data_IF_447369324539
#
_entry.id   IF_447369324539
#
_cell.length_a   1.000
_cell.length_b   1.000
_cell.length_c   1.000
_cell.angle_alpha   90.00
_cell.angle_beta   90.00
_cell.angle_gamma   90.00
#
_symmetry.space_group_name_H-M   'P 1'
#
loop_
_entity.id
_entity.type
_entity.pdbx_description
1 polymer ?
#
# COMPACT_ATOMS: atom_id res chain seq x y z
N UNK A 1 35.97 1.83 -17.71
CA UNK A 1 36.40 2.80 -16.89
C UNK A 1 36.14 3.92 -16.04
N UNK A 2 35.61 4.67 -17.07
CA UNK A 2 34.80 5.80 -16.64
C UNK A 2 33.61 5.12 -16.07
N UNK A 3 32.51 4.68 -16.34
CA UNK A 3 31.47 4.29 -16.09
C UNK A 3 31.59 3.52 -14.51
N UNK A 4 32.78 2.88 -14.03
CA UNK A 4 33.34 2.07 -13.32
C UNK A 4 33.23 3.05 -12.20
N UNK A 5 34.84 3.99 -12.48
CA UNK A 5 34.44 5.26 -11.19
C UNK A 5 33.71 6.30 -10.99
N UNK A 6 32.72 6.68 -11.75
CA UNK A 6 31.74 7.22 -11.80
C UNK A 6 30.66 5.99 -10.93
N UNK A 7 30.16 4.81 -11.02
CA UNK A 7 29.13 4.17 -9.99
C UNK A 7 30.45 4.21 -8.75
N UNK A 8 31.63 3.92 -8.58
CA UNK A 8 32.44 4.20 -7.11
C UNK A 8 31.82 5.25 -6.35
N UNK A 9 32.34 6.47 -7.38
CA UNK A 9 31.78 7.59 -6.58
C UNK A 9 30.64 8.15 -5.70
N UNK A 10 29.62 7.81 -7.00
CA UNK A 10 28.19 8.50 -6.78
C UNK A 10 27.25 7.61 -7.49
N UNK A 11 27.01 6.14 -6.80
CA UNK A 11 26.28 5.01 -7.74
C UNK A 11 24.85 5.28 -7.79
N UNK A 12 24.59 6.12 -6.53
CA UNK A 12 22.70 6.64 -6.87
C UNK A 12 22.74 7.67 -7.84
N UNK A 13 23.76 8.35 -8.13
CA UNK A 13 23.43 10.07 -9.10
C UNK A 13 23.75 9.02 -10.56
N UNK A 14 24.85 7.68 -10.75
CA UNK A 14 25.06 7.59 -11.98
C UNK A 14 23.61 6.38 -12.70
N UNK A 15 22.95 6.23 -11.59
CA UNK A 15 21.91 5.26 -12.00
C UNK A 15 20.85 5.96 -12.33
N UNK A 16 20.57 7.13 -12.14
CA UNK A 16 19.66 8.27 -12.98
C UNK A 16 20.14 8.44 -14.25
N UNK A 17 21.36 8.38 -14.81
CA UNK A 17 21.93 8.32 -16.44
C UNK A 17 21.65 7.87 -16.90
N UNK A 18 20.80 6.52 -16.47
CA UNK A 18 20.06 5.24 -17.28
C UNK A 18 19.05 5.93 -18.68
N UNK A 19 18.68 6.64 -18.08
CA UNK A 19 17.69 7.33 -19.12
C UNK A 19 18.50 8.10 -20.13
N UNK A 20 19.09 8.32 -20.25
CA UNK A 20 20.50 8.82 -21.74
C UNK A 20 20.44 7.87 -22.86
N UNK A 21 21.02 6.78 -22.42
CA UNK A 21 20.33 5.94 -23.98
C UNK A 21 20.29 3.80 -23.51
N UNK A 22 19.92 3.06 -23.78
CA UNK A 22 19.80 2.03 -22.87
C UNK A 22 21.27 1.13 -23.18
N UNK A 23 21.94 1.24 -23.95
CA UNK A 23 23.36 0.60 -24.24
C UNK A 23 24.07 1.21 -22.63
N UNK A 24 23.97 2.54 -22.33
CA UNK A 24 24.48 3.32 -21.75
C UNK A 24 23.78 2.85 -19.91
N UNK A 25 22.46 2.54 -20.06
CA UNK A 25 22.07 1.94 -19.32
C UNK A 25 22.23 0.84 -18.35
N UNK A 26 22.59 -0.34 -19.66
CA UNK A 26 23.22 -2.22 -19.77
C UNK A 26 24.28 -1.82 -18.97
N UNK A 27 25.55 -0.97 -19.33
CA UNK A 27 26.62 -0.99 -19.11
C UNK A 27 26.69 -0.34 -17.24
N UNK A 28 25.82 0.65 -17.01
CA UNK A 28 25.68 0.83 -16.06
C UNK A 28 24.95 0.06 -14.82
N UNK A 29 24.35 -0.34 -15.28
CA UNK A 29 23.84 -1.79 -14.88
C UNK A 29 24.59 -3.02 -14.17
N UNK A 30 25.34 -3.18 -15.53
CA UNK A 30 26.22 -4.52 -15.58
C UNK A 30 27.59 -4.63 -14.68
N UNK A 31 28.15 -2.84 -14.54
CA UNK A 31 29.19 -2.79 -13.85
C UNK A 31 28.71 -2.66 -12.28
N UNK A 32 27.83 -2.00 -12.02
CA UNK A 32 27.10 -1.91 -10.62
C UNK A 32 26.65 -3.92 -10.61
N UNK A 33 26.18 -4.00 -10.98
CA UNK A 33 26.02 -5.92 -10.50
C UNK A 33 26.98 -6.38 -10.57
N UNK A 34 27.90 -6.53 -11.50
CA UNK A 34 28.65 -7.77 -12.13
C UNK A 34 30.44 -7.24 -11.13
N UNK A 35 30.62 -6.15 -11.33
CA UNK A 35 32.08 -5.23 -10.91
C UNK A 35 32.18 -4.70 -9.52
N UNK A 36 31.28 -3.70 -9.31
CA UNK A 36 31.49 -2.86 -8.19
C UNK A 36 31.42 -3.90 -6.93
N UNK A 37 32.18 -3.16 -5.72
CA UNK A 37 32.53 -3.76 -4.19
C UNK A 37 31.36 -3.35 -3.35
N UNK A 38 31.10 -4.61 -2.27
CA UNK A 38 30.01 -4.69 -1.65
C UNK A 38 29.76 -3.48 -0.60
N UNK A 39 30.64 -2.51 -0.59
CA UNK A 39 30.26 -0.85 0.05
C UNK A 39 29.70 0.12 -0.77
N UNK A 40 29.79 -0.24 -2.09
CA UNK A 40 29.82 0.73 -2.94
C UNK A 40 27.90 0.19 -3.23
N UNK A 41 27.60 -0.97 -3.86
CA UNK A 41 26.45 -1.62 -3.72
C UNK A 41 25.47 -1.03 -3.03
N UNK A 42 25.92 -1.80 -0.92
CA UNK A 42 24.95 -1.26 -0.76
C UNK A 42 24.65 0.21 0.19
N UNK A 43 25.10 1.61 -0.62
CA UNK A 43 24.71 2.76 -1.15
C UNK A 43 23.89 2.88 -1.59
N UNK A 44 23.27 1.86 -2.63
CA UNK A 44 22.01 1.73 -3.59
C UNK A 44 21.10 0.57 -3.33
N UNK A 45 20.54 0.91 -2.11
CA UNK A 45 19.44 -0.15 -1.40
C UNK A 45 18.17 -0.05 -2.78
N UNK A 46 17.47 0.80 -3.17
CA UNK A 46 16.63 0.80 -4.18
C UNK A 46 17.00 0.10 -5.17
N UNK A 47 18.75 0.12 -5.37
CA UNK A 47 18.95 -0.59 -7.05
C UNK A 47 18.83 -1.45 -6.83
N UNK A 48 19.24 -2.41 -5.59
CA UNK A 48 19.46 -3.62 -5.40
C UNK A 48 18.48 -4.05 -4.88
N UNK A 49 17.55 -4.09 -4.58
CA UNK A 49 16.16 -4.36 -3.84
C UNK A 49 15.34 -4.58 -5.39
N UNK A 50 15.35 -3.95 -6.84
CA UNK A 50 14.55 -4.02 -7.70
C UNK A 50 15.62 -5.26 -8.46
N UNK A 51 16.94 -5.23 -8.53
CA UNK A 51 17.83 -6.32 -9.17
C UNK A 51 18.14 -7.38 -8.51
N UNK A 52 17.76 -7.69 -7.09
CA UNK A 52 18.06 -8.51 -6.11
C UNK A 52 18.25 -10.00 -6.76
N UNK A 53 17.56 -10.78 -7.80
CA UNK A 53 17.73 -11.64 -8.11
C UNK A 53 18.95 -12.08 -9.11
N UNK A 54 18.76 -11.05 -9.95
CA UNK A 54 19.94 -10.66 -11.03
C UNK A 54 21.14 -10.41 -10.03
N UNK A 55 21.62 -10.02 -9.13
CA UNK A 55 22.79 -9.84 -8.05
C UNK A 55 23.28 -10.95 -7.83
N UNK A 56 22.33 -11.89 -7.06
CA UNK A 56 22.46 -13.10 -6.06
C UNK A 56 23.03 -14.27 -7.41
N UNK A 57 22.29 -14.39 -8.50
CA UNK A 57 22.53 -15.47 -9.68
C UNK A 57 23.89 -14.74 -10.37
N UNK A 58 24.25 -13.57 -10.49
CA UNK A 58 25.83 -13.30 -10.66
C UNK A 58 27.01 -13.33 -9.79
N UNK A 59 26.77 -13.33 -8.67
CA UNK A 59 27.43 -13.49 -7.62
C UNK A 59 27.47 -15.08 -6.67
N UNK A 60 26.28 -16.21 -7.42
CA UNK A 60 26.45 -17.33 -7.35
C UNK A 60 27.54 -17.79 -7.51
N UNK A 61 28.31 -17.95 -8.52
CA UNK A 61 29.29 -18.58 -9.00
C UNK A 61 31.26 -17.59 -8.91
N UNK A 62 31.10 -16.29 -8.80
CA UNK A 62 32.18 -15.25 -8.56
C UNK A 62 32.63 -15.94 -6.66
N UNK A 63 33.97 -16.73 -6.68
CA UNK A 63 33.92 -16.88 -5.59
C UNK A 63 35.23 -16.47 -5.18
N UNK A 64 35.39 -14.89 -5.64
CA UNK A 64 36.66 -14.15 -5.50
C UNK A 64 36.05 -13.03 -3.75
N UNK A 65 35.14 -12.94 -3.95
CA UNK A 65 34.68 -11.21 -3.36
C UNK A 65 33.94 -11.43 -2.43
N UNK A 66 32.77 -12.49 -2.17
CA UNK A 66 32.21 -12.59 -1.05
C UNK A 66 31.87 -13.77 -0.56
N UNK A 67 32.39 -14.37 0.63
CA UNK A 67 32.24 -15.94 1.38
C UNK A 67 30.60 -15.93 2.25
N UNK A 68 29.63 -14.96 1.39
CA UNK A 68 28.57 -14.95 1.91
C UNK A 68 27.70 -16.17 2.32
N UNK A 69 27.39 -16.83 3.84
CA UNK A 69 26.75 -17.28 4.47
C UNK A 69 24.92 -17.74 2.67
N UNK A 70 24.54 -16.69 2.87
CA UNK A 70 23.51 -16.91 2.04
C UNK A 70 23.98 -17.73 0.72
N UNK A 71 24.67 -17.19 0.07
CA UNK A 71 24.93 -17.34 -1.62
C UNK A 71 25.19 -19.02 -1.08
N UNK A 72 25.77 -19.53 -0.14
CA UNK A 72 26.55 -20.85 0.31
C UNK A 72 25.66 -21.78 0.18
N UNK A 73 24.49 -21.08 0.80
CA UNK A 73 22.48 -21.86 1.46
C UNK A 73 22.23 -21.74 0.21
N UNK A 74 22.09 -20.69 -0.82
CA UNK A 74 21.28 -20.60 -2.14
C UNK A 74 21.84 -21.57 -2.84
N UNK A 75 23.47 -22.02 -2.87
CA UNK A 75 23.78 -22.87 -3.74
C UNK A 75 23.57 -24.78 -3.35
N UNK A 76 23.57 -24.75 -1.74
CA UNK A 76 23.10 -25.49 -1.45
C UNK A 76 21.60 -26.09 -1.28
N UNK A 77 20.69 -25.15 -1.52
CA UNK A 77 19.02 -25.85 -2.18
C UNK A 77 19.08 -25.74 -3.13
N UNK A 78 20.20 -25.11 -4.09
CA UNK A 78 19.82 -25.43 -5.85
C UNK A 78 20.55 -27.20 -5.90
N UNK A 79 21.67 -27.34 -5.19
CA UNK A 79 22.29 -28.99 -4.78
C UNK A 79 20.88 -29.75 -4.30
N UNK A 80 20.21 -29.29 -3.28
CA UNK A 80 19.08 -30.29 -2.60
C UNK A 80 17.97 -30.42 -3.58
N UNK A 81 17.48 -29.19 -4.35
CA UNK A 81 16.30 -29.53 -5.56
C UNK A 81 17.07 -30.29 -6.90
N UNK A 82 18.05 -30.17 -7.32
CA UNK A 82 18.71 -31.24 -8.36
C UNK A 82 18.45 -32.43 -7.65
N UNK A 83 18.79 -32.82 -6.63
CA UNK A 83 18.50 -34.21 -6.20
C UNK A 83 17.61 -34.85 -6.08
N UNK A 84 16.78 -34.18 -5.05
CA UNK A 84 15.35 -34.82 -4.71
C UNK A 84 13.92 -34.76 -6.31
N UNK A 85 14.33 -33.27 -6.85
CA UNK A 85 13.65 -33.97 -7.94
C UNK A 85 14.47 -34.57 -9.67
N UNK A 86 15.42 -35.46 -8.89
CA UNK A 86 16.43 -36.03 -10.47
C UNK A 86 16.24 -34.73 -11.43
N UNK A 87 16.74 -33.75 -11.23
CA UNK A 87 16.98 -32.76 -12.37
C UNK A 87 18.24 -32.96 -13.48
N UNK A 88 18.38 -33.38 -14.50
CA UNK A 88 20.06 -33.47 -15.06
C UNK A 88 20.63 -32.76 -15.15
N UNK A 89 21.62 -32.39 -14.90
CA UNK A 89 23.20 -31.57 -14.49
C UNK A 89 23.42 -30.83 -15.48
N UNK A 90 22.88 -30.67 -16.49
CA UNK A 90 22.64 -30.03 -17.44
C UNK A 90 22.02 -28.77 -17.63
N UNK A 91 20.85 -28.88 -16.60
CA UNK A 91 19.63 -27.89 -16.45
C UNK A 91 19.93 -27.44 -14.98
N UNK A 92 20.88 -27.25 -14.50
CA UNK A 92 21.41 -26.62 -13.39
C UNK A 92 21.52 -25.35 -13.30
N UNK A 93 22.28 -24.69 -14.20
CA UNK A 93 22.12 -23.29 -14.06
C UNK A 93 20.54 -22.44 -14.30
N UNK A 94 19.80 -23.12 -14.84
CA UNK A 94 18.52 -22.97 -15.47
C UNK A 94 17.82 -23.32 -13.51
N UNK A 95 17.69 -24.22 -12.73
CA UNK A 95 17.75 -24.58 -11.83
C UNK A 95 18.05 -23.32 -11.18
N UNK A 96 19.20 -23.11 -10.65
CA UNK A 96 19.79 -22.03 -9.50
C UNK A 96 18.94 -20.72 -10.20
N UNK A 97 19.08 -20.14 -11.60
CA UNK A 97 18.17 -19.07 -11.37
C UNK A 97 16.86 -19.25 -11.54
N UNK A 98 15.86 -19.97 -11.85
CA UNK A 98 14.49 -20.21 -11.27
C UNK A 98 14.05 -20.23 -9.69
N UNK A 99 15.01 -20.72 -9.17
CA UNK A 99 15.17 -20.79 -7.83
C UNK A 99 15.55 -19.63 -7.06
N UNK A 100 16.40 -19.07 -7.59
CA UNK A 100 17.01 -17.60 -6.96
C UNK A 100 15.77 -16.63 -6.88
N UNK A 101 15.51 -16.62 -8.20
CA UNK A 101 14.29 -15.48 -8.75
C UNK A 101 12.95 -15.97 -7.79
N UNK A 102 12.77 -17.24 -7.45
CA UNK A 102 11.82 -17.17 -6.67
C UNK A 102 11.79 -17.38 -5.22
N UNK A 103 12.79 -17.52 -4.81
CA UNK A 103 13.60 -17.39 -3.33
C UNK A 103 13.33 -15.67 -2.95
N UNK A 104 13.71 -15.01 -4.05
CA UNK A 104 13.55 -13.55 -3.87
C UNK A 104 11.83 -13.16 -3.69
N UNK A 105 11.45 -13.27 -4.69
CA UNK A 105 10.14 -13.76 -4.33
C UNK A 105 8.87 -13.73 -3.20
N UNK A 106 9.02 -15.07 -3.01
CA UNK A 106 8.34 -15.63 -1.61
C UNK A 106 9.25 -14.62 0.02
N UNK A 107 10.56 -14.56 -0.43
CA UNK A 107 10.99 -13.92 0.67
C UNK A 107 11.11 -12.42 0.58
N UNK A 108 10.78 -11.61 -0.13
CA UNK A 108 10.67 -10.56 -0.42
C UNK A 108 12.07 -9.74 -0.87
N UNK A 109 12.35 -8.53 -1.54
CA UNK A 109 13.31 -8.01 -2.01
C UNK A 109 13.88 -7.56 -0.38
N UNK A 110 12.88 -6.77 -0.17
CA UNK A 110 13.53 -5.91 1.03
C UNK A 110 14.30 -6.65 2.44
N UNK A 111 13.49 -8.01 2.26
CA UNK A 111 13.82 -9.22 3.81
C UNK A 111 15.37 -9.86 2.88
N UNK A 112 15.87 -10.02 1.51
CA UNK A 112 16.58 -10.85 0.99
C UNK A 112 17.37 -9.98 1.48
N UNK A 113 17.55 -8.07 1.13
CA UNK A 113 18.47 -7.77 1.12
C UNK A 113 18.87 -7.00 2.77
N UNK A 114 18.52 -7.14 3.92
CA UNK A 114 18.70 -7.39 5.28
C UNK A 114 19.25 -8.67 5.75
N UNK A 115 18.89 -9.68 4.84
CA UNK A 115 19.13 -10.80 4.88
C UNK A 115 21.24 -10.63 4.38
N UNK A 116 21.67 -10.12 3.33
CA UNK A 116 22.94 -10.12 2.80
C UNK A 116 23.49 -8.73 3.99
N UNK A 117 22.90 -7.53 3.99
CA UNK A 117 23.83 -6.38 4.01
C UNK A 117 23.12 -6.36 6.41
N UNK A 118 22.04 -6.43 6.64
CA UNK A 118 21.49 -6.47 7.78
C UNK A 118 22.73 -6.68 9.32
N UNK A 119 23.61 -7.51 9.02
CA UNK A 119 24.45 -7.56 10.02
C UNK A 119 25.05 -6.31 9.97
N UNK A 120 25.84 -5.99 8.63
CA UNK A 120 26.69 -4.86 8.72
C UNK A 120 26.03 -3.10 8.93
N UNK A 121 24.58 -3.04 9.48
CA UNK A 121 24.14 -2.12 9.48
C UNK A 121 23.58 -2.13 11.23
N UNK A 122 24.28 -2.71 12.05
CA UNK A 122 24.00 -2.51 13.22
C UNK A 122 22.57 -2.71 14.03
N UNK A 123 21.69 -3.59 13.01
CA UNK A 123 20.42 -4.15 13.44
C UNK A 123 20.51 -5.29 14.39
N UNK A 124 19.71 -5.49 15.25
CA UNK A 124 20.03 -5.93 16.81
C UNK A 124 20.63 -7.51 16.41
N UNK A 125 21.79 -7.90 17.26
CA UNK A 125 21.96 -9.23 16.58
C UNK A 125 20.88 -10.39 16.56
N UNK A 126 19.96 -9.95 17.42
CA UNK A 126 18.81 -11.17 17.24
C UNK A 126 18.39 -11.18 16.18
N UNK A 127 18.04 -10.12 15.53
CA UNK A 127 17.69 -10.18 13.67
C UNK A 127 17.99 -11.14 13.19
N UNK A 128 19.85 -11.18 12.96
CA UNK A 128 20.36 -12.12 12.20
C UNK A 128 20.61 -13.18 12.63
N UNK A 129 20.85 -12.98 14.27
CA UNK A 129 20.97 -14.33 14.63
C UNK A 129 20.25 -15.90 14.61
N UNK A 130 18.71 -15.11 14.50
CA UNK A 130 17.71 -16.39 13.85
C UNK A 130 17.69 -16.93 12.82
N UNK A 131 18.27 -16.21 11.86
CA UNK A 131 18.33 -16.83 10.21
C UNK A 131 19.26 -17.78 10.37
N UNK A 132 19.57 -18.86 10.57
CA UNK A 132 20.18 -20.19 10.59
C UNK A 132 21.32 -19.87 9.23
N UNK A 133 22.04 -18.61 8.88
CA UNK A 133 22.87 -19.07 7.51
C UNK A 133 23.73 -19.53 7.52
N UNK A 134 24.54 -19.03 8.75
CA UNK A 134 25.84 -19.95 9.12
C UNK A 134 26.30 -20.94 9.32
N UNK A 135 25.34 -21.69 9.15
CA UNK A 135 25.68 -23.17 9.70
C UNK A 135 25.90 -23.52 8.29
N UNK A 136 27.02 -24.02 8.09
CA UNK A 136 28.19 -24.98 6.89
C UNK A 136 27.05 -26.46 6.94
N UNK A 137 26.45 -26.61 7.27
CA UNK A 137 26.12 -28.47 7.52
C UNK A 137 24.80 -28.75 6.64
N UNK A 138 23.83 -29.63 6.91
CA UNK A 138 22.88 -29.79 5.65
C UNK A 138 21.78 -29.07 6.13
N UNK A 139 20.98 -28.46 4.70
CA UNK A 139 20.07 -27.89 4.89
C UNK A 139 18.63 -28.22 6.20
N UNK A 140 18.37 -27.74 6.81
CA UNK A 140 17.05 -27.97 7.64
C UNK A 140 15.71 -27.90 7.04
N UNK A 141 15.06 -28.20 7.71
CA UNK A 141 13.58 -28.82 7.11
C UNK A 141 12.62 -27.31 6.66
N UNK A 142 12.92 -26.59 7.03
CA UNK A 142 12.64 -24.76 6.79
C UNK A 142 12.90 -24.78 5.35
N UNK A 143 14.34 -24.82 5.36
CA UNK A 143 15.47 -24.61 3.92
C UNK A 143 14.76 -24.85 3.27
N UNK A 144 14.64 -26.88 3.57
CA UNK A 144 14.05 -27.31 2.58
C UNK A 144 12.51 -26.90 1.65
N UNK A 145 11.58 -26.57 2.51
CA UNK A 145 10.57 -25.97 2.16
C UNK A 145 10.92 -24.81 1.27
N UNK A 146 11.53 -23.86 1.99
CA UNK A 146 11.66 -22.62 0.99
C UNK A 146 12.42 -22.48 0.12
N UNK A 147 12.86 -23.54 -0.51
CA UNK A 147 13.95 -24.32 -1.32
C UNK A 147 12.43 -24.44 -2.60
N UNK A 148 11.95 -25.11 -1.89
CA UNK A 148 10.63 -26.46 -2.88
C UNK A 148 9.53 -25.19 -3.37
N UNK A 149 9.30 -24.41 -2.42
CA UNK A 149 8.42 -22.88 -2.70
C UNK A 149 8.81 -22.32 -4.18
N UNK A 150 10.23 -21.80 -3.43
CA UNK A 150 10.98 -20.98 -4.92
C UNK A 150 11.02 -21.11 -5.88
N UNK A 151 11.38 -22.98 -6.19
CA UNK A 151 11.53 -23.46 -7.33
C UNK A 151 9.77 -23.90 -7.49
N UNK A 152 8.85 -23.67 -7.06
CA UNK A 152 7.37 -24.25 -7.28
C UNK A 152 7.06 -25.14 -7.50
N UNK A 153 7.63 -25.65 -6.74
CA UNK A 153 8.09 -27.75 -7.00
C UNK A 153 6.71 -28.27 -5.94
N UNK A 154 5.64 -28.05 -6.37
CA UNK A 154 4.21 -28.06 -5.43
C UNK A 154 4.07 -29.83 -4.51
N UNK A 155 4.63 -30.93 -5.60
CA UNK A 155 4.55 -32.11 -5.07
C UNK A 155 5.89 -32.27 -3.93
N UNK A 156 6.39 -31.38 -3.97
CA UNK A 156 7.53 -31.31 -2.85
C UNK A 156 7.47 -30.60 -1.55
N UNK A 157 6.50 -29.31 -1.96
CA UNK A 157 5.87 -28.64 -1.01
C UNK A 157 4.98 -29.18 -0.07
N UNK A 158 4.28 -30.17 -0.68
CA UNK A 158 2.96 -30.96 -0.23
C UNK A 158 3.67 -31.46 0.82
N UNK A 159 4.59 -32.60 0.18
CA UNK A 159 5.44 -33.70 0.90
C UNK A 159 6.33 -33.08 2.35
N UNK A 160 7.07 -31.76 2.09
CA UNK A 160 7.71 -30.70 3.36
C UNK A 160 6.85 -30.50 4.60
N UNK A 161 5.48 -29.90 4.04
CA UNK A 161 4.54 -29.34 4.82
C UNK A 161 3.91 -30.55 5.48
N UNK A 162 3.62 -31.50 5.21
CA UNK A 162 2.55 -32.39 5.80
C UNK A 162 3.63 -33.06 7.00
N UNK A 163 5.20 -33.09 6.35
CA UNK A 163 6.00 -33.85 7.23
C UNK A 163 6.54 -33.35 8.35
N UNK A 164 5.91 -31.54 8.34
CA UNK A 164 6.86 -30.54 9.51
C UNK A 164 6.73 -30.66 11.19
N UNK A 165 7.54 -30.43 11.81
CA UNK A 165 7.27 -30.99 13.17
C UNK A 165 5.93 -29.81 13.71
N UNK A 166 4.99 -30.11 14.66
CA UNK A 166 4.47 -28.91 14.49
C UNK A 166 4.95 -27.74 15.71
N UNK A 167 6.29 -28.45 16.90
CA UNK A 167 6.90 -27.69 17.65
C UNK A 167 8.33 -26.50 16.95
N UNK A 168 8.60 -26.61 15.22
CA UNK A 168 9.38 -26.07 14.52
C UNK A 168 9.48 -25.05 13.85
N UNK A 169 8.09 -24.81 13.55
CA UNK A 169 7.45 -23.49 13.01
C UNK A 169 7.38 -22.30 14.26
N UNK A 170 8.31 -21.89 14.23
CA UNK A 170 8.69 -20.66 15.19
C UNK A 170 8.16 -19.05 14.45
N UNK A 171 7.31 -18.35 14.30
CA UNK A 171 7.08 -17.24 13.14
C UNK A 171 8.32 -16.16 13.30
N UNK A 172 8.77 -15.47 12.99
CA UNK A 172 9.91 -14.79 12.59
C UNK A 172 11.00 -14.95 12.87
N UNK A 173 11.64 -16.25 12.94
CA UNK A 173 12.93 -16.73 12.91
C UNK A 173 13.68 -17.24 11.54
N UNK A 174 13.28 -17.65 10.96
CA UNK A 174 13.58 -18.64 9.73
C UNK A 174 13.80 -17.37 8.58
N UNK A 175 14.44 -18.07 7.77
CA UNK A 175 15.29 -17.87 6.55
C UNK A 175 13.88 -17.37 5.46
N UNK A 176 12.82 -17.66 5.58
CA UNK A 176 11.17 -17.24 5.30
C UNK A 176 10.43 -16.64 6.08
N UNK A 177 9.04 -16.13 5.84
CA UNK A 177 8.08 -15.68 6.67
C UNK A 177 6.91 -17.18 6.61
N UNK A 178 6.08 -17.31 7.11
CA UNK A 178 4.99 -17.82 6.90
C UNK A 178 4.70 -18.43 5.90
N UNK A 179 4.45 -20.03 5.93
CA UNK A 179 4.25 -20.54 4.11
C UNK A 179 3.37 -19.45 3.54
N UNK A 180 2.12 -19.37 4.57
CA UNK A 180 1.10 -18.38 3.71
C UNK A 180 1.50 -17.21 3.63
N UNK A 181 2.05 -16.51 4.27
CA UNK A 181 2.98 -15.39 3.32
C UNK A 181 3.74 -15.11 2.74
N UNK A 182 4.37 -16.21 2.45
CA UNK A 182 5.36 -16.86 1.18
C UNK A 182 4.75 -16.89 0.10
N UNK A 183 3.32 -17.79 0.07
CA UNK A 183 2.26 -18.41 -1.44
C UNK A 183 1.70 -17.02 -1.58
N UNK A 184 1.39 -16.27 -1.05
CA UNK A 184 0.92 -14.90 -1.33
C UNK A 184 1.39 -13.74 -1.80
N UNK A 185 2.83 -13.67 -1.19
CA UNK A 185 3.81 -12.77 -2.13
C UNK A 185 4.66 -13.69 -2.98
N UNK A 186 4.46 -14.81 -3.33
CA UNK A 186 4.65 -15.57 -4.76
C UNK A 186 3.33 -14.87 -5.93
N UNK A 187 2.57 -14.78 -5.21
CA UNK A 187 1.41 -14.54 -6.57
C UNK A 187 0.95 -15.45 -7.65
N UNK A 188 0.99 -16.85 -6.49
CA UNK A 188 1.52 -17.89 -7.43
C UNK A 188 -0.05 -18.87 -6.80
N UNK A 189 -1.27 -18.95 -8.35
CA UNK A 189 -2.35 -20.19 -7.29
C UNK A 189 -1.98 -20.96 -7.13
N UNK A 190 -1.04 -22.17 -7.79
CA UNK A 190 -0.91 -23.59 -7.45
C UNK A 190 0.10 -23.33 -5.82
N UNK A 191 0.60 -22.48 -6.03
CA UNK A 191 1.68 -22.61 -4.79
C UNK A 191 0.21 -22.03 -3.40
N UNK A 192 -0.13 -21.39 -3.53
CA UNK A 192 -1.03 -20.79 -2.80
C UNK A 192 -2.07 -21.69 -2.09
N UNK A 193 -2.62 -22.36 -3.32
CA UNK A 193 -3.57 -23.92 -2.99
C UNK A 193 -3.05 -24.80 -2.03
N UNK A 194 -1.85 -25.28 -2.63
CA UNK A 194 -0.97 -26.30 -1.61
C UNK A 194 -0.82 -25.88 -0.61
N UNK A 195 -0.45 -24.57 -0.09
CA UNK A 195 -0.16 -23.95 1.28
C UNK A 195 -1.55 -23.78 2.22
N UNK A 196 -2.86 -23.88 1.23
CA UNK A 196 -4.21 -23.39 2.09
C UNK A 196 -4.73 -24.68 2.31
N UNK A 197 -4.01 -26.01 1.27
CA UNK A 197 -4.85 -27.60 1.95
C UNK A 197 -3.78 -27.74 3.22
N UNK A 198 -2.91 -27.17 3.04
CA UNK A 198 -1.83 -27.36 4.22
C UNK A 198 -2.88 -26.72 5.36
N UNK A 199 -3.05 -25.93 5.59
CA UNK A 199 -3.16 -25.00 6.55
C UNK A 199 -5.19 -25.22 6.87
N UNK A 200 -5.97 -26.06 5.81
CA UNK A 200 -7.06 -26.38 6.28
C UNK A 200 -6.76 -27.86 7.02
N UNK A 201 -5.65 -28.82 6.85
CA UNK A 201 -5.96 -29.80 7.63
C UNK A 201 -5.44 -29.16 8.76
N UNK A 202 -4.43 -28.24 9.58
CA UNK A 202 -3.85 -28.04 10.61
C UNK A 202 -4.96 -27.37 11.23
N UNK A 203 -5.97 -26.79 11.28
CA UNK A 203 -6.93 -26.53 11.88
C UNK A 203 -7.91 -27.03 12.44
N UNK A 204 -8.04 -28.14 12.01
CA UNK A 204 -8.61 -29.26 12.39
C UNK A 204 -8.51 -29.81 13.93
N UNK A 205 -7.55 -29.41 14.34
CA UNK A 205 -6.54 -29.92 15.86
C UNK A 205 -6.50 -27.73 16.17
N UNK A 206 -7.21 -28.20 17.56
CA UNK A 206 -6.19 -27.09 18.17
C UNK A 206 -5.07 -26.36 18.13
N UNK A 207 -4.02 -27.40 18.28
CA UNK A 207 -2.60 -26.89 18.11
C UNK A 207 -2.34 -26.34 16.88
N UNK A 208 -3.06 -26.77 15.85
CA UNK A 208 -2.71 -26.68 14.40
C UNK A 208 -3.63 -25.21 14.29
N UNK A 209 -4.65 -25.06 14.96
CA UNK A 209 -4.93 -23.65 14.91
C UNK A 209 -4.30 -22.35 15.80
N UNK A 210 -3.61 -23.09 16.66
CA UNK A 210 -2.78 -22.01 17.37
C UNK A 210 -1.60 -21.57 17.08
N UNK A 211 -1.07 -22.51 15.92
CA UNK A 211 -0.01 -22.26 15.09
C UNK A 211 -0.27 -21.51 14.19
N UNK A 212 -1.76 -21.73 13.31
CA UNK A 212 -2.00 -20.73 12.15
C UNK A 212 -2.42 -19.49 12.84
N UNK A 213 -2.38 -19.36 14.07
CA UNK A 213 -3.08 -18.00 14.40
C UNK A 213 -2.08 -16.78 14.75
N UNK A 214 -0.40 -18.02 14.96
CA UNK A 214 0.56 -17.21 15.75
C UNK A 214 1.15 -16.10 15.11
N UNK A 215 1.33 -15.08 15.75
CA UNK A 215 1.93 -13.69 14.94
C UNK A 215 0.52 -13.04 13.58
N UNK A 216 1.59 -11.76 13.73
CA UNK A 216 1.26 -10.86 12.16
C UNK A 216 0.97 -11.37 11.20
N UNK A 217 1.64 -13.11 10.97
CA UNK A 217 1.77 -13.50 9.87
C UNK A 217 0.42 -13.87 8.78
N UNK A 218 -0.64 -13.87 9.48
CA UNK A 218 -1.92 -14.15 8.87
C UNK A 218 -2.64 -12.70 8.08
N UNK A 219 -2.50 -11.57 9.24
CA UNK A 219 -2.29 -9.87 8.98
C UNK A 219 -1.64 -9.90 7.79
N UNK A 220 -0.10 -9.90 7.81
CA UNK A 220 -0.05 -10.04 6.50
C UNK A 220 0.38 -10.50 5.38
N UNK A 221 -0.20 -12.09 5.30
CA UNK A 221 -0.45 -12.73 4.27
C UNK A 221 -1.93 -11.72 3.94
N UNK A 222 -2.78 -11.38 4.55
CA UNK A 222 -3.83 -10.79 4.30
C UNK A 222 -3.95 -9.36 3.67
N UNK A 223 -2.42 -8.72 3.99
CA UNK A 223 -2.37 -7.49 3.77
C UNK A 223 -1.42 -7.46 1.87
N UNK A 224 -0.58 -8.66 1.91
CA UNK A 224 0.08 -8.30 0.55
C UNK A 224 -0.66 -9.05 -0.21
N UNK A 225 -1.94 -9.99 -0.02
CA UNK A 225 -2.99 -10.20 -1.03
C UNK A 225 -3.89 -8.74 -1.41
N UNK A 226 -4.45 -8.06 -0.62
CA UNK A 226 -4.82 -7.05 -1.04
C UNK A 226 -3.71 -5.63 -1.61
N UNK A 227 -2.54 -5.80 -1.36
CA UNK A 227 -1.77 -5.01 -2.06
C UNK A 227 -1.57 -5.21 -3.23
N UNK A 228 -1.03 -6.71 -3.45
CA UNK A 228 -0.69 -7.35 -4.95
C UNK A 228 -2.42 -7.28 -5.64
N UNK A 229 -3.60 -6.73 -5.52
CA UNK A 229 -4.42 -6.37 -6.11
C UNK A 229 -5.07 -8.06 -6.49
N UNK A 230 -5.11 -9.39 -6.07
CA UNK A 230 -5.21 -10.46 -6.08
C UNK A 230 -6.62 -10.70 -5.52
N UNK A 231 -7.64 -10.48 -6.20
CA UNK A 231 -9.19 -10.67 -5.51
C UNK A 231 -9.38 -11.95 -5.15
N UNK A 232 -9.21 -13.57 -5.85
CA UNK A 232 -8.77 -14.61 -5.32
C UNK A 232 -8.28 -14.65 -3.95
N UNK A 233 -7.01 -14.24 -3.60
CA UNK A 233 -6.31 -14.85 -2.53
C UNK A 233 -6.97 -13.90 -1.79
N UNK A 234 -7.81 -12.40 -1.70
CA UNK A 234 -8.28 -11.81 -0.60
C UNK A 234 -9.39 -12.52 0.00
N UNK A 235 -10.70 -13.31 -0.71
CA UNK A 235 -12.08 -13.92 -1.49
C UNK A 235 -11.38 -15.12 0.01
N UNK A 236 -10.71 -16.12 -0.77
CA UNK A 236 -9.86 -17.33 0.12
C UNK A 236 -9.80 -16.96 1.54
N UNK A 237 -8.69 -15.74 1.72
CA UNK A 237 -8.48 -15.59 3.29
C UNK A 237 -9.59 -14.99 3.97
N UNK A 238 -10.70 -14.30 3.63
CA UNK A 238 -11.44 -13.93 3.70
C UNK A 238 -12.48 -15.00 4.42
N UNK A 239 -12.54 -16.11 3.36
CA UNK A 239 -14.18 -17.29 3.87
C UNK A 239 -12.56 -17.97 5.04
N UNK A 240 -11.15 -18.09 4.93
CA UNK A 240 -10.29 -18.71 6.05
C UNK A 240 -10.43 -17.97 7.10
N UNK A 241 -10.46 -16.74 7.60
CA UNK A 241 -10.30 -16.19 8.82
C UNK A 241 -11.53 -16.63 9.64
N UNK A 242 -12.56 -16.65 9.68
CA UNK A 242 -13.88 -17.49 10.82
C UNK A 242 -13.06 -18.70 10.97
N UNK A 243 -12.68 -19.64 10.12
CA UNK A 243 -12.29 -20.99 10.81
C UNK A 243 -11.30 -20.95 11.49
N UNK A 244 -10.33 -20.36 10.85
CA UNK A 244 -9.42 -19.53 11.89
C UNK A 244 -9.66 -19.63 13.71
N UNK A 245 -11.01 -18.60 13.46
CA UNK A 245 -11.06 -18.37 14.37
C UNK A 245 -9.76 -16.87 14.75
N UNK A 246 -9.45 -15.97 13.71
CA UNK A 246 -8.47 -14.83 14.02
C UNK A 246 -9.33 -13.74 14.25
N UNK A 247 -8.96 -12.71 15.32
CA UNK A 247 -9.52 -11.65 15.78
C UNK A 247 -8.76 -10.65 14.97
N UNK A 248 -9.09 -9.94 14.01
CA UNK A 248 -8.92 -8.94 13.87
C UNK A 248 -9.11 -7.52 14.54
N UNK A 249 -8.24 -6.48 14.72
CA UNK A 249 -8.38 -5.34 15.51
C UNK A 249 -8.64 -4.43 14.56
N UNK A 250 -9.73 -3.37 15.02
CA UNK A 250 -9.99 -2.23 14.10
C UNK A 250 -9.06 -2.08 13.19
N UNK A 251 -7.99 -1.29 13.77
CA UNK A 251 -6.61 -0.72 13.56
C UNK A 251 -6.72 -1.21 12.49
N UNK A 252 -6.07 -2.92 12.50
CA UNK A 252 -5.52 -3.74 11.31
C UNK A 252 -6.94 -3.27 10.43
N UNK A 253 -8.13 -3.92 10.64
CA UNK A 253 -9.46 -3.70 9.92
C UNK A 253 -9.20 -2.57 8.93
N UNK A 254 -8.87 -1.73 9.78
CA UNK A 254 -9.24 -0.16 8.77
C UNK A 254 -7.64 0.51 7.74
N UNK A 255 -6.69 -0.46 7.73
CA UNK A 255 -5.06 -0.59 7.23
C UNK A 255 -5.57 -1.23 5.71
N UNK A 256 -5.95 -2.86 6.21
CA UNK A 256 -6.46 -3.49 5.00
C UNK A 256 -7.27 -2.58 4.16
N UNK A 257 -8.25 -1.77 4.47
CA UNK A 257 -9.72 -1.13 3.99
C UNK A 257 -9.18 -0.34 3.02
N UNK A 258 -7.92 0.95 3.75
CA UNK A 258 -7.18 1.72 3.01
C UNK A 258 -6.25 1.40 1.61
N UNK A 259 -5.84 0.05 1.85
CA UNK A 259 -4.99 -0.57 1.18
C UNK A 259 -5.98 -0.89 -0.03
N UNK A 260 -6.96 -1.56 0.27
CA UNK A 260 -8.00 -2.25 -0.82
C UNK A 260 -8.74 -1.12 -1.58
N UNK A 261 -8.98 0.35 -0.71
CA UNK A 261 -9.33 1.11 -1.55
C UNK A 261 -8.42 1.59 -2.58
N UNK A 262 -6.86 1.33 -1.83
CA UNK A 262 -5.22 1.81 -2.56
C UNK A 262 -5.10 1.23 -4.01
N UNK A 263 -5.86 -0.12 -4.10
CA UNK A 263 -5.84 -1.08 -5.33
C UNK A 263 -6.55 -0.57 -6.61
N UNK A 264 -7.88 -0.07 -6.27
CA UNK A 264 -8.91 0.66 -7.14
C UNK A 264 -9.66 -0.54 -7.44
N UNK A 265 -9.68 -1.81 -6.30
CA UNK A 265 -10.45 -2.83 -6.85
C UNK A 265 -11.93 -3.08 -6.19
N UNK A 266 -12.92 -2.80 -6.22
CA UNK A 266 -14.35 -2.54 -6.34
C UNK A 266 -14.48 -4.11 -5.13
N UNK A 267 -14.34 -4.92 -5.81
CA UNK A 267 -14.12 -6.56 -5.49
C UNK A 267 -13.71 -7.29 -3.86
N UNK A 268 -12.54 -6.50 -4.31
CA UNK A 268 -11.75 -6.11 -2.60
C UNK A 268 -11.64 -5.67 -1.57
N UNK A 269 -12.40 -4.75 -2.20
CA UNK A 269 -13.42 -3.53 -1.39
C UNK A 269 -14.02 -4.13 -0.32
N UNK A 270 -15.36 -4.82 -0.68
CA UNK A 270 -16.51 -5.43 -0.90
C UNK A 270 -15.84 -6.78 0.30
N UNK A 271 -14.90 -7.39 -0.15
CA UNK A 271 -14.29 -8.86 0.62
C UNK A 271 -13.95 -8.16 1.90
N UNK A 272 -13.41 -7.17 2.00
CA UNK A 272 -12.92 -7.02 3.37
C UNK A 272 -13.92 -6.37 4.46
N UNK A 273 -14.69 -5.67 3.72
CA UNK A 273 -16.32 -4.71 4.40
C UNK A 273 -17.14 -6.18 5.25
N UNK A 274 -16.67 -7.43 4.57
CA UNK A 274 -17.61 -8.55 5.32
C UNK A 274 -16.54 -9.23 6.42
N UNK A 275 -15.41 -8.91 7.16
CA UNK A 275 -14.71 -9.21 7.83
C UNK A 275 -15.20 -8.08 9.29
N UNK A 276 -15.82 -7.23 8.91
CA UNK A 276 -16.60 -5.99 10.24
C UNK A 276 -17.52 -6.74 10.51
N UNK A 277 -17.70 -7.07 11.79
CA UNK A 277 -18.64 -7.17 12.49
C UNK A 277 -19.72 -6.28 13.07
N UNK A 278 -18.63 -4.68 13.22
CA UNK A 278 -19.12 -3.91 13.64
C UNK A 278 -20.23 -3.02 13.48
N UNK A 279 -21.10 -2.49 13.70
CA UNK A 279 -22.37 -1.53 12.74
C UNK A 279 -21.41 -0.44 11.92
N UNK A 280 -20.38 0.16 12.68
CA UNK A 280 -20.23 1.25 12.09
C UNK A 280 -18.48 0.57 11.27
N UNK A 281 -18.81 0.01 10.68
CA UNK A 281 -18.00 -0.58 9.68
C UNK A 281 -16.42 0.57 8.98
N UNK A 282 -17.08 1.63 8.32
CA UNK A 282 -16.23 2.21 7.89
C UNK A 282 -16.45 3.80 8.50
N UNK A 283 -14.94 4.09 8.82
CA UNK A 283 -14.98 5.50 9.80
C UNK A 283 -15.35 6.66 8.85
N UNK A 284 -15.42 7.97 8.86
CA UNK A 284 -15.59 9.13 8.21
C UNK A 284 -14.21 8.77 7.09
N UNK A 285 -12.80 8.53 7.56
CA UNK A 285 -11.54 9.17 7.59
C UNK A 285 -11.34 8.11 6.27
N UNK A 286 -11.71 6.80 6.18
CA UNK A 286 -11.50 6.36 5.32
C UNK A 286 -12.20 6.36 3.70
N UNK A 287 -14.08 6.92 4.12
CA UNK A 287 -14.64 7.49 2.97
C UNK A 287 -13.83 8.80 2.54
N UNK A 288 -13.18 9.74 3.58
CA UNK A 288 -12.66 10.98 2.20
C UNK A 288 -11.65 10.38 1.64
N UNK A 289 -10.59 9.31 2.33
CA UNK A 289 -9.36 8.71 1.45
C UNK A 289 -10.11 8.46 0.33
N UNK A 290 -11.56 7.47 -0.06
CA UNK A 290 -12.03 7.16 -1.05
C UNK A 290 -12.14 8.16 -1.99
N UNK A 291 -12.72 9.26 -1.58
CA UNK A 291 -13.18 10.65 -2.44
C UNK A 291 -11.77 10.80 -2.85
N UNK A 292 -10.62 10.57 -2.67
CA UNK A 292 -9.64 10.90 -3.49
C UNK A 292 -8.80 10.40 -4.36
N UNK A 293 -9.61 8.91 -4.61
CA UNK A 293 -9.51 8.38 -6.08
C UNK A 293 -9.68 8.40 -6.79
N UNK A 294 -11.36 8.86 -6.83
CA UNK A 294 -11.58 9.27 -8.01
C UNK A 294 -12.69 8.13 -8.45
N UNK A 295 -12.93 6.93 -7.78
CA UNK A 295 -13.66 5.94 -7.79
C UNK A 295 -14.68 5.93 -7.31
N UNK A 296 -15.60 6.32 -8.13
CA UNK A 296 -17.38 6.25 -7.52
C UNK A 296 -17.62 4.64 -7.05
N UNK A 297 -17.71 3.66 -7.90
CA UNK A 297 -18.14 2.51 -7.73
C UNK A 297 -17.24 2.33 -6.19
N UNK A 298 -16.48 2.51 -5.77
CA UNK A 298 -16.05 2.53 -3.91
C UNK A 298 -16.30 3.43 -3.28
N UNK A 299 -16.53 4.48 -3.73
CA UNK A 299 -17.28 5.41 -2.70
C UNK A 299 -18.71 4.76 -2.82
N UNK A 300 -19.64 4.47 -3.88
CA UNK A 300 -20.85 3.81 -3.59
C UNK A 300 -20.74 2.85 -2.61
N UNK A 301 -19.96 1.67 -3.22
CA UNK A 301 -19.83 0.45 -2.09
C UNK A 301 -19.72 0.87 -0.71
N UNK A 302 -18.27 1.90 -0.13
CA UNK A 302 -18.50 2.15 1.24
C UNK A 302 -19.81 3.01 1.79
N UNK A 303 -20.38 3.63 1.20
CA UNK A 303 -21.85 4.31 1.33
C UNK A 303 -22.97 3.42 1.81
N UNK A 304 -23.19 2.24 0.87
CA UNK A 304 -24.06 1.29 0.90
C UNK A 304 -23.52 0.43 1.77
N UNK A 305 -22.54 -1.06 1.72
CA UNK A 305 -22.34 -1.56 2.53
C UNK A 305 -21.61 -1.62 4.08
N UNK A 306 -21.27 0.01 3.97
CA UNK A 306 -19.95 0.40 4.70
C UNK A 306 -20.32 0.97 6.20
N UNK A 307 -22.23 0.98 5.95
CA UNK A 307 -22.72 2.40 7.51
C UNK A 307 -22.28 2.98 8.03
N UNK A 308 -21.51 4.59 7.19
CA UNK A 308 -21.20 5.56 7.35
C UNK A 308 -21.89 6.07 8.24
N UNK A 309 -21.31 6.68 9.19
CA UNK A 309 -21.96 8.04 9.55
C UNK A 309 -21.04 9.51 8.98
N UNK A 310 -21.86 9.53 7.56
CA UNK A 310 -21.55 10.63 6.21
C UNK A 310 -21.43 12.23 7.18
N UNK A 311 -22.25 12.79 8.34
CA UNK A 311 -21.82 13.70 8.62
C UNK A 311 -20.84 13.70 10.23
N UNK A 312 -20.42 12.86 10.40
CA UNK A 312 -19.44 12.65 11.70
C UNK A 312 -18.22 13.39 11.49
N UNK A 313 -17.49 13.75 12.42
CA UNK A 313 -16.69 14.89 11.66
C UNK A 313 -15.57 13.97 11.42
N UNK A 314 -14.40 13.82 10.53
CA UNK A 314 -13.34 13.64 10.17
C UNK A 314 -11.97 13.22 12.03
N UNK A 315 -12.12 14.42 12.26
CA UNK A 315 -11.40 15.00 13.33
C UNK A 315 -11.95 15.38 14.58
N UNK A 316 -11.47 15.18 15.65
CA UNK A 316 -12.33 16.06 16.71
C UNK A 316 -11.65 17.28 16.55
N UNK A 317 -10.34 17.73 16.26
CA UNK A 317 -9.94 18.87 15.94
C UNK A 317 -10.35 20.09 15.02
N UNK A 318 -10.86 19.40 13.80
CA UNK A 318 -10.47 19.75 12.99
C UNK A 318 -12.42 19.92 12.10
N UNK A 319 -13.17 19.08 12.91
CA UNK A 319 -14.67 19.39 12.57
C UNK A 319 -14.54 19.26 10.74
N UNK A 320 -14.11 18.20 9.94
CA UNK A 320 -14.18 18.49 8.84
C UNK A 320 -14.98 17.00 8.48
N UNK A 321 -15.57 17.23 7.10
CA UNK A 321 -16.94 16.31 6.71
C UNK A 321 -16.41 15.39 5.30
N UNK A 322 -16.50 14.63 5.42
CA UNK A 322 -16.76 13.42 4.05
C UNK A 322 -17.25 14.27 3.04
N UNK A 323 -18.75 15.22 2.41
CA UNK A 323 -18.86 16.18 1.75
C UNK A 323 -17.54 17.09 1.36
N UNK A 324 -17.07 17.75 2.49
CA UNK A 324 -16.12 18.78 2.07
C UNK A 324 -14.59 17.72 1.05
N UNK A 325 -14.63 17.02 1.73
CA UNK A 325 -13.76 16.25 1.26
C UNK A 325 -13.70 15.57 -0.20
N UNK A 326 -15.15 15.07 -0.68
CA UNK A 326 -15.71 14.94 -1.76
C UNK A 326 -15.64 15.76 -3.10
N UNK A 327 -16.17 17.47 -2.25
CA UNK A 327 -15.87 18.38 -3.08
C UNK A 327 -14.53 18.91 -3.73
N UNK A 328 -13.51 19.45 -2.67
CA UNK A 328 -12.47 19.42 -2.53
C UNK A 328 -11.48 18.47 -3.91
N UNK A 329 -11.25 16.89 -3.50
CA UNK A 329 -10.95 16.19 -4.71
C UNK A 329 -11.63 15.16 -5.71
N UNK A 330 -13.10 14.79 -5.11
CA UNK A 330 -13.56 14.05 -6.50
C UNK A 330 -14.49 15.04 -6.95
N UNK A 331 -15.40 14.41 -7.96
CA UNK A 331 -16.03 14.62 -9.33
C UNK A 331 -17.55 14.45 -8.92
N UNK A 332 -18.62 15.36 -9.52
CA UNK A 332 -19.70 15.27 -9.62
C UNK A 332 -20.56 14.18 -9.15
N UNK A 333 -20.18 13.04 -9.74
CA UNK A 333 -20.49 11.81 -9.01
C UNK A 333 -20.70 11.25 -7.83
N UNK A 334 -18.98 11.78 -7.19
CA UNK A 334 -19.13 11.39 -6.06
C UNK A 334 -19.03 12.30 -4.94
N UNK A 335 -19.44 13.02 -5.38
CA UNK A 335 -20.19 14.45 -4.55
C UNK A 335 -21.48 13.92 -4.45
N UNK A 336 -22.52 13.84 -5.54
CA UNK A 336 -23.86 13.60 -5.35
C UNK A 336 -23.70 12.31 -5.17
N UNK A 337 -22.95 11.09 -5.16
CA UNK A 337 -23.27 10.39 -4.17
C UNK A 337 -23.23 10.06 -2.40
N UNK A 338 -22.27 11.09 -2.00
CA UNK A 338 -21.82 11.72 -0.97
C UNK A 338 -23.16 12.10 -0.14
N UNK A 339 -23.71 13.62 -1.06
CA UNK A 339 -25.45 13.71 -0.74
C UNK A 339 -26.35 12.98 -0.94
N UNK A 340 -26.63 11.94 -1.60
CA UNK A 340 -27.51 11.29 -1.96
C UNK A 340 -27.75 10.34 -0.50
N UNK A 341 -26.25 9.52 0.16
CA UNK A 341 -26.23 9.14 1.29
C UNK A 341 -26.64 9.47 2.55
N UNK A 342 -27.15 11.42 2.32
CA UNK A 342 -27.93 11.94 3.42
C UNK A 342 -26.53 12.90 4.04
N UNK A 343 -25.55 13.12 3.21
CA UNK A 343 -24.66 14.51 3.77
C UNK A 343 -25.64 15.40 3.85
N UNK A 344 -24.99 16.81 4.41
CA UNK A 344 -25.69 18.04 4.91
C UNK A 344 -24.94 18.59 4.35
N UNK A 345 -25.57 19.31 3.19
CA UNK A 345 -25.32 20.28 2.21
C UNK A 345 -24.87 21.67 2.77
N UNK A 346 -25.14 21.80 3.88
CA UNK A 346 -24.71 23.16 4.57
C UNK A 346 -24.01 22.65 5.36
N UNK A 347 -23.28 21.53 5.77
CA UNK A 347 -22.70 21.01 7.00
C UNK A 347 -21.11 21.92 6.83
N UNK A 348 -21.16 22.53 7.88
CA UNK A 348 -20.02 22.95 7.72
C UNK A 348 -18.48 22.87 8.67
N UNK A 349 -17.53 23.21 7.85
CA UNK A 349 -16.10 21.92 7.98
C UNK A 349 -15.34 23.41 8.92
N UNK A 350 -14.32 22.88 9.50
CA UNK A 350 -13.02 23.57 10.12
C UNK A 350 -12.56 24.18 8.66
N UNK A 351 -12.06 25.60 8.76
CA UNK A 351 -10.97 26.01 7.57
C UNK A 351 -9.40 25.97 8.75
N UNK A 352 -8.59 25.03 8.69
CA UNK A 352 -7.31 25.09 8.89
C UNK A 352 -6.17 26.25 8.29
N UNK A 353 -6.51 27.16 7.09
CA UNK A 353 -5.70 27.85 6.59
C UNK A 353 -5.90 29.54 7.24
N UNK A 354 -6.77 29.63 7.92
CA UNK A 354 -6.46 30.86 9.21
C UNK A 354 -5.65 31.17 10.08
N UNK A 355 -4.80 31.84 10.45
CA UNK A 355 -4.35 32.52 12.16
C UNK A 355 -5.37 32.74 13.09
N UNK A 356 -7.14 32.87 12.41
CA UNK A 356 -7.66 32.88 13.42
C UNK A 356 -8.66 31.53 13.84
N UNK A 357 -8.49 31.08 15.22
CA UNK A 357 -9.40 29.67 15.70
C UNK A 357 -10.75 30.30 15.98
N UNK A 358 -11.42 29.19 14.74
CA UNK A 358 -13.15 29.17 14.88
C UNK A 358 -13.48 29.50 13.72
N UNK A 359 -13.17 29.67 12.39
CA UNK A 359 -13.46 29.86 10.99
C UNK A 359 -13.90 28.80 10.60
N UNK A 360 -15.16 28.66 10.50
CA UNK A 360 -15.24 27.53 9.36
C UNK A 360 -15.99 27.81 7.95
N UNK A 361 -16.54 26.58 7.30
CA UNK A 361 -16.40 26.78 5.98
C UNK A 361 -17.71 26.08 5.44
N UNK A 362 -18.45 26.29 4.41
CA UNK A 362 -19.72 25.88 4.18
C UNK A 362 -19.11 24.98 3.05
N UNK A 363 -19.54 23.92 2.67
CA UNK A 363 -19.15 23.06 1.34
C UNK A 363 -19.32 24.02 0.07
N UNK A 364 -20.29 25.20 0.34
CA UNK A 364 -20.24 26.28 -0.95
C UNK A 364 -19.48 26.96 -1.35
N UNK A 365 -18.81 27.23 -0.12
CA UNK A 365 -17.50 28.30 0.11
C UNK A 365 -16.15 27.14 -0.19
N UNK A 366 -16.41 26.25 -0.26
CA UNK A 366 -14.87 24.97 -0.08
C UNK A 366 -15.00 25.32 -2.27
N UNK A 367 -16.29 24.61 -2.79
CA UNK A 367 -16.52 24.99 -4.10
C UNK A 367 -15.79 26.16 -4.33
N UNK A 368 -16.16 27.19 -3.98
CA UNK A 368 -15.65 28.62 -4.14
C UNK A 368 -14.33 28.51 -4.91
N UNK A 369 -13.50 28.06 -3.43
CA UNK A 369 -11.71 28.21 -3.60
C UNK A 369 -11.59 27.56 -4.79
N UNK A 370 -12.03 26.03 -4.57
CA UNK A 370 -11.86 24.92 -5.83
C UNK A 370 -11.97 25.57 -7.44
N UNK A 371 -12.84 26.48 -7.55
CA UNK A 371 -12.81 27.26 -8.74
C UNK A 371 -13.92 26.77 -9.50
N UNK A 372 -14.13 25.75 -9.34
CA UNK A 372 -15.80 24.51 -10.61
C UNK A 372 -16.80 25.38 -10.39
N UNK A 373 -16.60 25.72 -12.08
CA UNK A 373 -18.10 26.47 -11.91
C UNK A 373 -19.33 25.00 -11.97
N UNK A 374 -19.06 23.68 -12.66
CA UNK A 374 -19.67 22.86 -12.07
C UNK A 374 -20.48 22.36 -10.95
N UNK A 375 -19.15 22.96 -10.27
CA UNK A 375 -18.96 22.04 -8.67
C UNK A 375 -20.23 22.94 -8.04
N UNK A 376 -19.88 23.79 -8.63
CA UNK A 376 -21.06 25.30 -7.65
C UNK A 376 -22.25 25.05 -7.83
N UNK A 377 -22.58 24.91 -9.21
CA UNK A 377 -23.91 25.10 -10.21
C UNK A 377 -24.56 23.40 -9.76
N UNK A 378 -23.87 22.11 -9.18
CA UNK A 378 -24.35 20.98 -8.72
C UNK A 378 -25.02 21.40 -7.56
N UNK A 379 -23.79 21.81 -6.86
CA UNK A 379 -24.46 22.12 -4.94
C UNK A 379 -25.92 23.12 -4.93
N UNK A 380 -25.53 23.93 -5.79
CA UNK A 380 -27.29 25.75 -5.88
C UNK A 380 -28.22 24.59 -5.97
N UNK A 381 -28.37 23.29 -6.58
CA UNK A 381 -29.08 23.03 -7.82
C UNK A 381 -29.74 22.02 -6.71
N UNK A 382 -28.71 21.64 -6.11
CA UNK A 382 -29.39 20.58 -4.50
C UNK A 382 -29.16 21.32 -3.55
N UNK A 383 -29.68 22.68 -3.47
CA UNK A 383 -30.31 23.63 -2.08
C UNK A 383 -28.85 24.13 -1.11
N UNK A 384 -27.95 23.93 -1.66
CA UNK A 384 -27.12 24.54 -0.92
C UNK A 384 -27.22 25.97 -0.98
N UNK A 385 -27.20 26.66 0.60
CA UNK A 385 -27.24 27.97 0.89
C UNK A 385 -26.44 28.83 0.87
N UNK A 386 -26.77 29.72 -0.51
CA UNK A 386 -25.42 31.03 -0.73
C UNK A 386 -25.10 31.85 0.36
N UNK A 387 -23.49 31.73 0.64
CA UNK A 387 -23.20 32.75 1.54
C UNK A 387 -23.42 34.01 1.67
N UNK A 388 -22.80 34.88 2.76
CA UNK A 388 -23.10 36.40 2.14
C UNK A 388 -22.47 36.90 1.55
N UNK A 389 -22.80 38.00 0.96
CA UNK A 389 -21.84 38.68 -0.16
C UNK A 389 -20.37 38.89 -0.49
N UNK A 390 -20.13 39.10 1.50
CA UNK A 390 -18.50 39.22 1.65
C UNK A 390 -17.68 37.76 0.96
N UNK A 391 -18.48 36.75 0.82
CA UNK A 391 -17.26 35.60 0.67
C UNK A 391 -18.08 34.94 -0.29
N UNK A 392 -18.57 35.97 -0.96
CA UNK A 392 -19.02 35.09 -2.77
C UNK A 392 -17.57 35.18 -3.75
N UNK A 393 -17.51 34.38 -4.43
CA UNK A 393 -16.36 34.26 -5.70
C UNK A 393 -15.50 35.68 -5.72
N UNK A 394 -14.18 35.99 -5.55
CA UNK A 394 -13.73 36.85 -6.50
C UNK A 394 -13.72 36.86 -7.73
N UNK A 395 -14.13 35.33 -8.94
CA UNK A 395 -13.57 35.31 -9.90
C UNK A 395 -15.03 35.96 -10.73
N UNK A 396 -14.90 36.58 -11.81
CA UNK A 396 -16.42 37.13 -12.20
C UNK A 396 -17.46 35.85 -13.13
N UNK A 397 -16.90 34.81 -13.25
CA UNK A 397 -17.40 33.64 -14.09
C UNK A 397 -17.98 32.90 -13.06
N UNK A 398 -17.49 32.74 -11.86
CA UNK A 398 -18.20 32.20 -11.08
C UNK A 398 -19.25 33.15 -10.04
N UNK A 399 -18.85 34.21 -9.25
CA UNK A 399 -20.09 35.27 -8.99
C UNK A 399 -21.28 35.60 -10.17
N UNK A 400 -21.00 35.53 -11.23
CA UNK A 400 -22.47 35.52 -12.22
C UNK A 400 -22.67 34.29 -12.17
N UNK A 401 -22.60 33.39 -11.50
CA UNK A 401 -23.38 31.93 -10.96
C UNK A 401 -23.93 32.30 -9.71
N UNK A 402 -23.60 32.71 -9.24
CA UNK A 402 -24.19 32.81 -7.79
C UNK A 402 -25.26 34.04 -7.47
N UNK A 403 -25.26 35.07 -8.78
CA UNK A 403 -25.88 36.67 -8.36
C UNK A 403 -27.03 35.69 -8.97
N UNK A 404 -27.03 34.98 -10.36
CA UNK A 404 -27.99 34.43 -10.85
C UNK A 404 -29.37 33.74 -9.99
N UNK A 405 -28.33 32.91 -9.42
CA UNK A 405 -29.30 32.23 -8.40
C UNK A 405 -29.91 33.07 -7.63
N UNK A 406 -28.93 33.69 -6.84
CA UNK A 406 -29.28 34.72 -5.56
C UNK A 406 -30.65 35.19 -6.54
N UNK A 407 -30.62 35.67 -7.45
CA UNK A 407 -31.66 36.77 -7.64
C UNK A 407 -32.87 35.76 -8.00
N UNK A 408 -32.46 34.71 -9.08
CA UNK A 408 -33.44 33.73 -8.58
C UNK A 408 -34.38 33.16 -7.54
N UNK A 409 -33.62 33.33 -6.25
CA UNK A 409 -34.12 33.44 -5.39
C UNK A 409 -34.55 34.40 -4.31
N UNK A 410 -34.75 35.48 -5.48
CA UNK A 410 -35.54 36.51 -4.88
C UNK A 410 -34.43 37.86 -3.86
N UNK A 411 -33.36 37.25 -4.11
CA UNK A 411 -32.14 38.55 -3.80
C UNK A 411 -32.81 40.05 -4.11
N UNK A 412 -33.26 40.97 -3.62
CA UNK A 412 -32.98 42.19 -4.13
C UNK A 412 -31.64 43.25 -4.32
N UNK A 413 -31.38 43.83 -5.40
CA UNK A 413 -30.59 44.80 -5.03
C UNK A 413 -28.99 44.31 -4.87
N UNK A 414 -28.75 43.06 -5.64
CA UNK A 414 -28.01 42.03 -6.24
C UNK A 414 -26.57 43.21 -6.87
N UNK A 415 -25.15 43.54 -6.80
CA UNK A 415 -24.56 44.23 -7.42
C UNK A 415 -24.19 43.85 -8.53
N UNK A 416 -23.63 44.56 -9.45
CA UNK A 416 -22.76 44.18 -10.72
C UNK A 416 -21.51 43.58 -9.90
N UNK A 417 -20.72 43.00 -10.97
CA UNK A 417 -19.55 42.31 -10.34
C UNK A 417 -18.41 43.24 -10.28
N UNK A 418 -18.37 44.69 -11.04
CA UNK A 418 -17.44 45.65 -10.72
C UNK A 418 -17.67 46.61 -9.31
N UNK A 419 -18.87 46.81 -9.55
CA UNK A 419 -19.42 47.25 -7.81
C UNK A 419 -19.34 46.58 -6.68
N UNK A 420 -19.71 45.39 -6.90
CA UNK A 420 -19.35 44.35 -5.51
C UNK A 420 -17.73 44.11 -5.13
N UNK A 421 -17.14 43.88 -6.06
CA UNK A 421 -15.44 43.94 -6.50
C UNK A 421 -14.86 45.17 -5.38
N UNK A 422 -15.31 46.45 -6.10
CA UNK A 422 -15.03 47.66 -5.32
C UNK A 422 -15.48 47.64 -3.83
N UNK A 423 -16.54 47.39 -3.56
CA UNK A 423 -17.01 47.58 -1.94
C UNK A 423 -16.35 46.07 -1.21
N UNK A 424 -15.43 45.15 -2.07
CA UNK A 424 -14.56 43.59 -1.11
C UNK A 424 -13.91 44.61 -0.72
N UNK A 425 -12.98 45.32 -1.71
CA UNK A 425 -11.57 45.79 -2.07
C UNK A 425 -11.17 46.90 -0.39
N UNK A 426 -12.18 47.26 -0.53
CA UNK A 426 -12.15 48.71 0.54
C UNK A 426 -12.34 48.12 2.09
N UNK A 427 -12.73 46.99 2.49
CA UNK A 427 -13.20 46.55 3.63
C UNK A 427 -11.96 45.71 4.04
N UNK A 428 -11.18 45.32 2.87
CA UNK A 428 -9.68 44.49 3.63
C UNK A 428 -8.27 45.38 3.69
N UNK A 429 -8.98 47.00 3.66
CA UNK A 429 -8.16 48.35 3.79
C UNK A 429 -8.13 48.77 5.48
N UNK A 430 -9.44 48.23 5.86
CA UNK A 430 -9.87 48.90 7.22
C UNK A 430 -9.68 48.44 8.27
N UNK A 431 -8.55 47.76 8.38
CA UNK A 431 -8.21 47.55 9.87
C UNK A 431 -6.94 48.72 10.02
N UNK A 432 -6.94 49.17 11.45
CA UNK A 432 -6.03 50.85 11.89
C UNK A 432 -7.04 51.65 11.37
N UNK A 433 -7.98 52.27 11.48
CA UNK A 433 -8.04 53.72 12.64
C UNK A 433 -8.75 53.66 13.65
N UNK A 434 -8.35 53.85 15.10
CA UNK A 434 -8.63 54.05 16.05
C UNK A 434 -9.11 55.56 15.95
N UNK A 435 -10.52 56.08 16.04
CA UNK A 435 -10.37 57.15 16.43
C UNK A 435 -11.77 57.23 17.48
N UNK A 436 -11.64 58.12 18.55
CA UNK A 436 -12.53 57.98 19.99
C UNK A 436 -14.10 57.40 20.05
#
# INVERSE_FOLDING_TARGET
MIVHEFNAESPSSTWKLRSVCRTFAAEIEDDLLSHQPENVVEKTPEVIKNKMAEYLIIHLHKISDVNDPLLKMLRRMADYLIRELAIPEKDRKVTETSMIEGFVRVCQPTRVNTMMWGRFRGIHPLCTSFVNIDNDGELDHWQKVVAAMAFLAFDLVRTLLATMPLNTWIPGIYIGRCPLVMAVAANNNGLFNEVMDHFNQLIKTSRGRDMCRNGYDFDDAFYIAVNTGNSRFVEELVEFCPRLRHYVPKETYNEWLDAAIASLNTDIVKSVLLLCSSRDKVNPYILANACRTGSTDIVNTLLNEGNVGVNKSLLVSFKAHPLCCAIQYGDIPIIGAVLDAGADINGKAYRPKLESPGLTCSPLEIAFERGDKAVIQFLLSRGATIPPRADWPRVRRLYDVVREVAIANGWENVPTYPYWKTMVSTRGTTTLEVDE
#
